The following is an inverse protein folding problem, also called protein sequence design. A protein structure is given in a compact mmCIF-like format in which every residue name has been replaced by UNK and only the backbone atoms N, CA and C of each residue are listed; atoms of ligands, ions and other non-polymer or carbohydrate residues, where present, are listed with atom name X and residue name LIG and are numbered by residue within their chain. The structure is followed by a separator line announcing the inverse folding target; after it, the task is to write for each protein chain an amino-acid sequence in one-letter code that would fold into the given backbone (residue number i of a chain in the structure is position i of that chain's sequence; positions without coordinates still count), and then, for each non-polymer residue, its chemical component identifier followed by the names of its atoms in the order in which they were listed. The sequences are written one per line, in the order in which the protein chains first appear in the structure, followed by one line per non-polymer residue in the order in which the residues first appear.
data_IF_825202240864
#
_entry.id   IF_825202240864
#
_cell.length_a   1.000
_cell.length_b   1.000
_cell.length_c   1.000
_cell.angle_alpha   90.00
_cell.angle_beta   90.00
_cell.angle_gamma   90.00
#
_symmetry.space_group_name_H-M   'P 1'
#
loop_
_entity.id
_entity.type
_entity.pdbx_description
1 polymer ?
#
# COMPACT_ATOMS: atom_id res chain seq x y z
N UNK A 1 32.19 -11.74 10.01
CA UNK A 1 30.97 -11.10 9.84
C UNK A 1 30.32 -11.13 8.36
N UNK A 2 29.23 -11.40 8.13
CA UNK A 2 27.90 -11.69 6.77
C UNK A 2 28.11 -9.82 6.51
N UNK A 3 28.40 -9.50 5.80
CA UNK A 3 28.13 -7.89 5.29
C UNK A 3 26.72 -8.28 5.31
N UNK A 4 25.92 -7.25 5.57
CA UNK A 4 24.87 -7.38 5.30
C UNK A 4 24.49 -5.65 4.40
N UNK A 5 24.32 -6.44 3.19
CA UNK A 5 24.37 -5.08 1.91
C UNK A 5 22.82 -4.49 2.21
N UNK A 6 22.89 -3.25 2.40
CA UNK A 6 21.86 -2.81 1.97
C UNK A 6 20.93 -2.12 0.84
N UNK A 7 20.17 -1.81 0.13
CA UNK A 7 19.72 -1.52 -0.99
C UNK A 7 18.47 -0.20 -0.58
N UNK A 8 18.63 1.10 -1.02
CA UNK A 8 17.81 2.11 -0.79
C UNK A 8 16.84 2.08 -2.09
N UNK A 9 15.60 1.89 -1.62
CA UNK A 9 14.95 1.96 -2.71
C UNK A 9 13.91 3.36 -2.28
N UNK A 10 13.49 3.95 -3.05
CA UNK A 10 12.46 5.28 -3.41
C UNK A 10 11.00 4.53 -4.30
N UNK A 11 9.73 4.34 -3.84
CA UNK A 11 8.65 4.21 -3.61
C UNK A 11 7.99 5.57 -4.16
N UNK A 12 7.24 5.90 -5.71
CA UNK A 12 6.16 6.73 -5.72
C UNK A 12 5.06 6.48 -5.10
N UNK A 13 4.74 7.13 -4.08
CA UNK A 13 2.91 6.38 -3.51
C UNK A 13 2.01 7.38 -4.73
N UNK A 14 1.90 7.93 -5.67
CA UNK A 14 1.15 8.49 -6.27
C UNK A 14 0.60 7.47 -7.65
N UNK A 15 2.00 6.95 -7.70
CA UNK A 15 2.08 6.20 -9.04
C UNK A 15 1.70 4.75 -8.28
N UNK A 16 2.00 4.45 -7.46
CA UNK A 16 1.35 3.18 -6.16
C UNK A 16 -0.02 3.38 -5.68
N UNK A 17 -0.48 4.21 -5.54
CA UNK A 17 -1.75 4.87 -5.07
C UNK A 17 -2.40 4.58 -6.35
N UNK A 18 -2.22 5.21 -7.53
CA UNK A 18 -3.33 5.06 -8.91
C UNK A 18 -3.32 3.62 -9.45
N UNK A 19 -1.98 2.72 -9.50
CA UNK A 19 -1.91 1.65 -10.00
C UNK A 19 -2.98 0.70 -9.07
N UNK A 20 -3.04 0.68 -7.51
CA UNK A 20 -4.19 0.48 -7.01
C UNK A 20 -5.20 0.33 -7.20
N UNK A 21 -5.76 1.66 -7.14
CA UNK A 21 -6.96 2.34 -7.90
C UNK A 21 -7.13 1.72 -9.59
N UNK A 22 -6.47 2.01 -9.91
CA UNK A 22 -6.59 1.41 -11.61
C UNK A 22 -6.83 -0.55 -11.17
N UNK A 23 -6.56 -0.87 -10.46
CA UNK A 23 -6.59 -2.40 -10.63
C UNK A 23 -7.92 -3.09 -10.23
N UNK A 24 -8.18 -4.24 -10.17
CA UNK A 24 -9.55 -4.74 -10.35
C UNK A 24 -9.60 -5.18 -8.34
N UNK A 25 -8.63 -4.68 -7.82
CA UNK A 25 -8.55 -4.54 -6.15
C UNK A 25 -9.42 -3.96 -5.91
N UNK A 26 -10.52 -4.57 -4.21
CA UNK A 26 -11.35 -3.85 -4.01
C UNK A 26 -10.72 -3.72 -2.32
N UNK A 27 -9.42 -4.37 -1.75
CA UNK A 27 -8.65 -4.25 -0.54
C UNK A 27 -7.46 -4.57 -1.00
N UNK A 28 -6.68 -4.22 -0.13
CA UNK A 28 -5.06 -4.70 0.31
C UNK A 28 -4.95 -5.06 1.89
N UNK A 29 -3.80 -5.93 1.80
CA UNK A 29 -3.48 -6.44 3.61
C UNK A 29 -2.12 -5.94 3.19
N UNK A 30 -1.27 -5.43 4.34
CA UNK A 30 0.06 -5.03 4.97
C UNK A 30 0.37 -6.48 4.81
N UNK A 31 0.48 -7.39 4.75
CA UNK A 31 1.12 -8.89 4.38
C UNK A 31 1.36 -8.65 2.98
N UNK A 32 0.42 -8.61 2.07
CA UNK A 32 -0.23 -8.69 0.35
C UNK A 32 0.81 -7.91 -0.24
N UNK A 33 0.85 -6.17 0.27
CA UNK A 33 2.17 -5.07 0.07
C UNK A 33 3.59 -5.93 0.44
N UNK A 34 3.57 -5.92 1.63
CA UNK A 34 4.91 -6.38 2.10
C UNK A 34 5.70 -7.46 1.16
N UNK A 35 4.84 -8.77 0.83
CA UNK A 35 5.30 -9.33 -0.32
C UNK A 35 5.64 -8.93 -1.53
N UNK A 36 4.55 -8.48 -1.72
CA UNK A 36 4.54 -7.56 -3.10
C UNK A 36 5.72 -7.06 -3.47
N UNK A 37 6.50 -6.19 -2.76
CA UNK A 37 7.54 -4.65 -2.55
C UNK A 37 8.33 -5.83 -2.08
N UNK A 38 8.81 -7.10 -1.75
CA UNK A 38 10.35 -7.68 -0.62
C UNK A 38 10.42 -6.80 0.43
N UNK A 39 9.47 -6.04 1.25
CA UNK A 39 9.83 -4.76 2.21
C UNK A 39 9.48 -5.71 3.70
N UNK A 40 9.64 -5.39 4.37
CA UNK A 40 9.06 -5.52 5.72
C UNK A 40 7.52 -4.92 5.89
N UNK A 41 6.83 -6.04 6.74
CA UNK A 41 5.45 -5.69 7.12
C UNK A 41 5.62 -4.54 7.97
N UNK A 42 6.18 -3.88 8.81
CA UNK A 42 6.26 -2.75 9.17
C UNK A 42 6.45 -1.75 8.48
N UNK A 43 6.77 -1.70 7.49
CA UNK A 43 7.79 -0.57 6.37
C UNK A 43 6.33 -0.75 5.26
N UNK A 44 5.46 -1.78 4.99
CA UNK A 44 4.31 -2.11 3.90
C UNK A 44 3.08 -1.22 5.15
N UNK A 45 2.86 -1.60 6.15
CA UNK A 45 2.06 -0.98 6.83
C UNK A 45 2.23 1.13 6.99
N UNK A 46 3.33 1.39 7.10
CA UNK A 46 3.90 2.83 6.57
C UNK A 46 3.52 3.26 5.34
N UNK A 47 3.46 2.30 4.26
CA UNK A 47 2.85 2.39 2.75
C UNK A 47 1.65 2.81 2.93
N UNK A 48 0.96 1.99 3.28
CA UNK A 48 -0.71 1.67 3.38
C UNK A 48 -0.99 3.07 4.21
N UNK A 49 -0.48 3.46 5.25
CA UNK A 49 -0.89 4.54 5.71
C UNK A 49 -0.29 5.68 5.10
N UNK A 50 0.58 5.98 4.27
CA UNK A 50 0.87 6.98 3.44
C UNK A 50 0.09 7.09 2.25
N UNK A 51 -0.33 6.25 1.73
CA UNK A 51 -1.72 6.54 0.58
C UNK A 51 -2.99 5.87 0.81
N UNK A 52 -3.64 6.17 2.46
CA UNK A 52 -4.89 6.95 3.14
C UNK A 52 -4.65 7.86 2.93
N UNK A 53 -3.79 8.40 3.47
CA UNK A 53 -3.13 10.40 3.54
C UNK A 53 -4.01 11.07 2.36
N UNK A 54 -3.22 10.31 1.76
CA UNK A 54 -3.15 10.92 0.03
C UNK A 54 -4.89 10.40 -0.52
N UNK A 55 -5.42 9.74 0.32
CA UNK A 55 -6.84 9.45 -0.41
C UNK A 55 -7.05 8.64 -1.07
N UNK A 56 -6.24 7.44 -1.57
CA UNK A 56 -5.72 6.54 -2.30
C UNK A 56 -6.73 5.30 -2.09
N UNK A 57 -6.35 5.40 -0.59
CA UNK A 57 -7.18 3.82 0.45
C UNK A 57 -7.98 4.48 1.64
N UNK A 58 -9.02 3.97 1.79
CA UNK A 58 -9.49 4.22 3.47
C UNK A 58 -9.19 2.68 4.04
N UNK A 59 -8.76 2.92 5.56
CA UNK A 59 -8.15 1.81 6.55
C UNK A 59 -9.95 1.51 7.00
N UNK A 60 -9.43 0.07 7.12
CA UNK A 60 -11.17 -0.51 7.67
C UNK A 60 -10.66 -1.50 8.59
N UNK A 61 -10.02 -2.17 8.58
CA UNK A 61 -8.93 -2.66 10.08
C UNK A 61 -7.71 -2.67 9.91
N UNK A 62 -7.33 -3.82 11.38
CA UNK A 62 -6.29 -3.88 11.39
C UNK A 62 -5.33 -4.70 10.55
N UNK A 63 -4.56 -3.76 9.61
CA UNK A 63 -3.58 -4.12 8.03
C UNK A 63 -4.35 -4.77 7.31
N UNK A 64 -5.73 -4.24 6.91
CA UNK A 64 -6.87 -4.13 6.36
C UNK A 64 -7.26 -2.46 5.58
N UNK A 65 -6.38 -2.58 4.00
CA UNK A 65 -7.14 -1.15 3.31
C UNK A 65 -8.11 -1.41 2.53
N UNK A 66 -8.96 -0.70 1.93
CA UNK A 66 -10.32 -0.60 0.98
C UNK A 66 -9.52 0.18 -0.25
N UNK A 67 -9.64 -0.04 -1.76
CA UNK A 67 -9.21 0.62 -2.20
C UNK A 67 -10.29 2.02 -2.55
N UNK A 68 -9.87 3.26 -2.45
CA UNK A 68 -11.31 4.52 -2.61
C UNK A 68 -11.28 4.11 -4.46
N UNK A 69 -12.21 3.55 -4.91
CA UNK A 69 -13.22 3.90 -6.03
C UNK A 69 -13.88 4.54 -6.26
N UNK A 70 -14.18 5.92 -6.71
CA UNK A 70 -14.66 6.99 -7.59
C UNK A 70 -16.12 5.94 -7.65
N UNK A 71 -16.37 5.23 -8.60
CA UNK A 71 -17.80 4.08 -8.94
C UNK A 71 -18.48 3.67 -7.23
N UNK A 72 -17.29 3.61 -5.99
CA UNK A 72 -18.03 2.77 -4.76
C UNK A 72 -18.83 4.20 -3.90
N UNK A 73 -18.55 4.99 -4.21
CA UNK A 73 -18.99 6.66 -3.64
C UNK A 73 -20.12 7.43 -4.04
N UNK A 74 -21.31 6.39 -4.47
CA UNK A 74 -22.15 6.63 -4.71
C UNK A 74 -23.40 6.64 -3.52
N UNK A 75 -23.18 7.41 -2.66
CA UNK A 75 -24.40 7.95 -1.78
C UNK A 75 -25.19 8.69 -2.08
#
# INVERSE_FOLDING_TARGET
MVSKDHITVTIDLHKLGKRLVDSDRVFIRVHELSLELGISISAAGKVLSALEKLGYLVKWSKGLYIVRRKSLLKW
#
